data_IF_595999801319
#
_entry.id   IF_595999801319
#
_cell.length_a   1.000
_cell.length_b   1.000
_cell.length_c   1.000
_cell.angle_alpha   90.00
_cell.angle_beta   90.00
_cell.angle_gamma   90.00
#
_symmetry.space_group_name_H-M   'P 1'
#
loop_
_entity.id
_entity.type
_entity.pdbx_description
1 polymer ?
#
# COMPACT_ATOMS: atom_id res chain seq x y z
N UNK A 1 -19.55 20.15 10.22
CA UNK A 1 -18.55 21.27 10.15
C UNK A 1 -18.24 21.25 8.47
N UNK A 2 -18.81 22.16 7.90
CA UNK A 2 -18.61 22.45 6.29
C UNK A 2 -16.89 22.83 6.34
N UNK A 3 -16.37 22.03 5.60
CA UNK A 3 -14.69 22.20 5.38
C UNK A 3 -15.27 22.98 3.88
N UNK A 4 -14.68 24.62 4.66
CA UNK A 4 -13.89 25.69 3.36
C UNK A 4 -13.27 25.31 2.56
N UNK A 5 -13.99 25.05 1.12
CA UNK A 5 -13.15 24.58 -0.04
C UNK A 5 -12.31 25.49 -0.62
N UNK A 6 -12.53 26.48 0.10
CA UNK A 6 -12.30 28.32 -0.80
C UNK A 6 -10.58 28.48 -0.32
N UNK A 7 -9.86 27.43 0.28
CA UNK A 7 -8.48 27.55 1.08
C UNK A 7 -7.89 26.65 0.22
N UNK A 8 -8.23 25.74 -0.64
CA UNK A 8 -7.25 24.74 -1.22
C UNK A 8 -6.93 25.10 -2.82
N UNK A 9 -7.85 26.29 -3.10
CA UNK A 9 -7.71 26.75 -4.59
C UNK A 9 -6.38 27.81 -4.71
N UNK A 10 -5.59 28.38 -3.16
CA UNK A 10 -4.15 28.45 -3.20
C UNK A 10 -3.32 28.11 -3.44
N UNK A 11 -3.08 26.22 -3.45
CA UNK A 11 -2.29 25.43 -3.65
C UNK A 11 -2.01 25.02 -4.93
N UNK A 12 -2.76 24.88 -5.50
CA UNK A 12 -2.51 24.25 -6.84
C UNK A 12 -3.41 24.97 -8.28
N UNK A 13 -2.10 25.69 -8.87
CA UNK A 13 -1.94 25.91 -9.96
C UNK A 13 -2.92 25.57 -10.70
N UNK A 14 -4.27 26.60 -10.75
CA UNK A 14 -4.92 26.61 -12.35
C UNK A 14 -5.68 25.27 -13.22
N UNK A 15 -5.47 24.15 -13.04
CA UNK A 15 -6.17 23.25 -13.60
C UNK A 15 -7.16 22.38 -12.65
N UNK A 16 -8.25 22.93 -13.26
CA UNK A 16 -9.56 22.05 -12.45
C UNK A 16 -9.20 20.64 -12.36
N UNK A 17 -8.98 20.07 -11.57
CA UNK A 17 -9.01 18.79 -11.35
C UNK A 17 -10.58 18.53 -11.19
N UNK A 18 -11.22 17.52 -11.92
CA UNK A 18 -12.62 17.46 -11.79
C UNK A 18 -12.75 16.99 -10.51
N UNK A 19 -14.25 17.48 -10.18
CA UNK A 19 -15.08 17.32 -8.94
C UNK A 19 -15.11 15.91 -8.62
N UNK A 20 -14.90 14.93 -9.66
CA UNK A 20 -14.85 13.43 -9.43
C UNK A 20 -13.58 12.83 -9.06
N UNK A 21 -12.41 13.93 -9.12
CA UNK A 21 -11.59 13.67 -7.75
C UNK A 21 -11.80 13.87 -6.49
N UNK A 22 -11.83 15.02 -6.33
CA UNK A 22 -12.53 15.26 -5.13
C UNK A 22 -13.75 14.64 -4.03
N UNK A 23 -14.71 14.36 -4.86
CA UNK A 23 -14.78 12.83 -4.54
C UNK A 23 -14.75 11.74 -4.41
N UNK A 24 -13.53 11.51 -4.93
CA UNK A 24 -13.17 10.26 -4.61
C UNK A 24 -11.96 10.05 -3.62
N UNK A 25 -11.63 11.26 -3.13
CA UNK A 25 -10.83 11.64 -1.99
C UNK A 25 -11.82 11.95 -0.93
N UNK A 26 -12.71 12.25 -1.08
CA UNK A 26 -13.72 12.37 0.03
C UNK A 26 -14.19 11.13 0.62
N UNK A 27 -14.40 10.12 -0.57
CA UNK A 27 -14.70 8.68 -0.67
C UNK A 27 -13.81 8.01 -0.09
N UNK A 28 -12.41 8.04 0.15
CA UNK A 28 -11.33 7.58 0.63
C UNK A 28 -11.45 8.01 1.63
N UNK A 29 -11.21 9.22 2.05
CA UNK A 29 -11.15 9.72 3.63
C UNK A 29 -12.40 9.09 4.57
N UNK A 30 -13.45 8.96 4.13
CA UNK A 30 -14.39 8.40 4.87
C UNK A 30 -14.95 6.70 4.87
N UNK A 31 -14.21 6.09 3.93
CA UNK A 31 -13.53 4.55 4.41
C UNK A 31 -12.72 4.58 5.68
N UNK A 32 -11.71 5.52 6.05
CA UNK A 32 -10.20 5.37 6.86
C UNK A 32 -10.91 4.82 8.32
N UNK A 33 -12.24 4.46 8.31
CA UNK A 33 -12.09 3.80 10.12
C UNK A 33 -13.07 2.09 10.09
N UNK A 34 -12.49 1.90 8.79
CA UNK A 34 -12.20 0.37 8.22
C UNK A 34 -10.78 0.21 8.03
N UNK A 35 -10.11 -1.25 8.99
CA UNK A 35 -8.60 -1.61 8.35
C UNK A 35 -8.18 -1.51 6.79
N UNK A 36 -7.52 -0.89 6.71
CA UNK A 36 -7.11 -0.39 5.32
C UNK A 36 -6.65 -1.39 4.44
N UNK A 37 -7.06 -2.68 4.18
CA UNK A 37 -5.99 -3.24 3.34
C UNK A 37 -6.15 -2.99 1.79
N UNK A 38 -5.22 -2.47 1.12
CA UNK A 38 -5.04 -1.37 0.15
C UNK A 38 -4.59 -2.84 -0.31
N UNK A 39 -4.74 -4.32 -0.18
CA UNK A 39 -4.63 -5.32 -1.54
C UNK A 39 -5.84 -6.04 -1.80
N UNK A 40 -7.04 -5.42 -1.08
CA UNK A 40 -8.53 -5.87 -1.53
C UNK A 40 -8.71 -4.83 -2.46
N UNK A 41 -7.98 -3.97 -2.53
CA UNK A 41 -8.03 -3.00 -4.18
C UNK A 41 -8.01 -3.34 -5.21
N UNK A 42 -8.51 -2.79 -6.65
CA UNK A 42 -7.95 -2.94 -7.59
C UNK A 42 -6.23 -2.65 -7.86
N UNK A 43 -5.96 -3.19 -8.48
CA UNK A 43 -4.23 -2.72 -9.03
C UNK A 43 -4.32 -1.03 -9.26
N UNK A 44 -5.48 -1.12 -10.24
CA UNK A 44 -5.39 0.40 -10.67
C UNK A 44 -5.57 1.54 -9.41
N UNK A 45 -6.98 1.12 -8.47
CA UNK A 45 -6.94 1.93 -7.45
C UNK A 45 -5.92 2.18 -6.66
N UNK A 46 -4.76 0.91 -6.50
CA UNK A 46 -4.12 1.09 -5.04
C UNK A 46 -2.47 1.91 -6.44
N UNK A 47 -2.64 1.79 -7.50
CA UNK A 47 -1.65 2.59 -8.39
C UNK A 47 -2.17 4.31 -8.33
N UNK A 48 -3.00 4.55 -8.34
CA UNK A 48 -3.85 5.79 -8.71
C UNK A 48 -3.36 6.25 -7.69
N UNK A 49 -4.40 5.53 -6.27
CA UNK A 49 -4.07 6.53 -4.65
C UNK A 49 -1.91 6.36 -4.24
N UNK A 50 -1.48 5.44 -4.54
CA UNK A 50 -0.12 5.96 -4.50
C UNK A 50 0.51 6.81 -5.49
N UNK A 51 0.04 7.22 -6.62
CA UNK A 51 0.94 8.30 -7.45
C UNK A 51 -0.31 9.59 -6.87
N UNK A 52 -1.20 9.62 -5.66
CA UNK A 52 -1.50 11.03 -5.58
C UNK A 52 -1.12 11.67 -4.18
N UNK A 53 -1.34 12.56 -3.80
CA UNK A 53 -0.65 12.92 -2.25
C UNK A 53 -1.11 12.35 -1.38
N UNK A 54 -1.93 11.15 -1.43
CA UNK A 54 -2.35 10.64 -0.22
C UNK A 54 -1.15 9.88 0.86
N UNK A 55 -0.89 10.47 2.04
CA UNK A 55 -0.19 9.58 2.96
C UNK A 55 -0.07 8.15 3.06
N UNK A 56 -0.63 7.54 2.25
CA UNK A 56 -0.64 5.59 2.12
C UNK A 56 -1.98 5.65 1.14
N UNK A 57 -1.00 4.43 0.22
CA UNK A 57 0.00 3.78 0.64
C UNK A 57 1.66 4.53 0.50
N UNK A 58 1.74 4.07 1.26
CA UNK A 58 3.72 4.87 0.97
C UNK A 58 4.47 3.39 0.14
N UNK A 59 5.56 4.24 0.52
CA UNK A 59 7.06 3.51 -0.26
C UNK A 59 7.41 1.73 0.43
N UNK A 60 6.83 1.87 1.47
CA UNK A 60 7.02 0.75 2.33
C UNK A 60 5.56 -0.50 1.70
N UNK A 61 4.76 -0.42 1.87
CA UNK A 61 3.72 -0.43 0.99
C UNK A 61 3.65 -1.27 -0.33
N UNK A 62 4.19 -0.20 -0.98
CA UNK A 62 4.40 -0.61 -2.08
C UNK A 62 5.44 -1.33 -2.47
N UNK A 63 6.31 -1.30 -1.81
CA UNK A 63 7.44 -2.37 -1.94
C UNK A 63 7.27 -3.64 -1.55
N UNK A 64 6.38 -4.03 -0.79
CA UNK A 64 6.10 -5.13 -0.22
C UNK A 64 4.96 -5.51 -1.44
N UNK A 65 4.46 -4.83 -1.68
CA UNK A 65 3.80 -5.57 -2.83
C UNK A 65 3.91 -5.88 -4.05
N UNK A 66 5.13 -5.19 -4.96
CA UNK A 66 6.38 -5.39 -5.47
C UNK A 66 6.72 -6.63 -5.41
N UNK A 67 7.35 -6.83 -3.85
CA UNK A 67 8.08 -8.37 -3.17
C UNK A 67 7.03 -9.56 -3.66
N UNK A 68 5.87 -9.12 -3.55
CA UNK A 68 4.79 -10.67 -3.25
C UNK A 68 4.57 -10.71 -5.16
N UNK A 69 4.29 -9.75 -5.70
CA UNK A 69 4.74 -9.85 -7.53
C UNK A 69 5.35 -11.06 -7.79
N UNK A 70 7.17 -10.23 -7.30
CA UNK A 70 8.26 -10.70 -7.83
C UNK A 70 7.93 -12.29 -7.14
N UNK A 71 7.88 -12.70 -6.28
CA UNK A 71 7.46 -14.22 -5.07
C UNK A 71 6.36 -15.09 -6.21
N UNK A 72 5.38 -14.36 -6.46
CA UNK A 72 4.51 -14.72 -7.00
C UNK A 72 4.73 -15.35 -8.45
N UNK A 73 5.97 -14.74 -9.38
CA UNK A 73 6.61 -14.80 -10.36
C UNK A 73 7.57 -16.39 -10.32
N UNK A 74 8.20 -16.12 -9.83
CA UNK A 74 8.51 -17.76 -8.98
C UNK A 74 8.22 -18.69 -8.64
N UNK A 75 6.95 -18.40 -8.03
CA UNK A 75 5.65 -19.09 -7.49
C UNK A 75 4.95 -19.95 -9.27
N UNK A 76 4.84 -18.96 -9.99
CA UNK A 76 4.46 -19.76 -11.03
C UNK A 76 5.20 -20.02 -11.89
N UNK A 77 6.98 -20.31 -12.36
CA UNK A 77 7.53 -21.11 -12.68
C UNK A 77 7.34 -22.26 -12.00
N UNK A 78 7.53 -22.49 -10.60
CA UNK A 78 7.19 -23.67 -10.14
C UNK A 78 5.86 -24.44 -10.32
N UNK A 79 5.25 -23.86 -10.53
CA UNK A 79 3.79 -24.20 -10.95
C UNK A 79 4.21 -24.83 -12.75
N UNK A 80 4.45 -24.07 -13.37
CA UNK A 80 4.92 -24.84 -14.71
C UNK A 80 5.27 -25.69 -14.59
N UNK A 81 6.24 -26.17 -13.79
CA UNK A 81 7.52 -27.33 -13.82
C UNK A 81 7.08 -28.36 -13.00
N UNK A 82 6.42 -28.27 -12.22
CA UNK A 82 5.52 -29.71 -11.07
C UNK A 82 5.26 -30.16 -12.22
N UNK A 83 5.37 -32.10 -12.29
CA UNK A 83 4.41 -32.80 -13.15
C UNK A 83 5.18 -33.24 -14.03
N UNK A 84 6.15 -32.34 -14.76
CA UNK A 84 6.96 -32.74 -16.00
C UNK A 84 7.82 -33.86 -15.71
N UNK A 85 7.82 -35.02 -16.38
CA UNK A 85 8.92 -35.54 -16.52
C UNK A 85 10.51 -35.54 -16.65
N UNK A 86 10.86 -34.16 -17.15
CA UNK A 86 11.96 -33.71 -17.31
C UNK A 86 12.61 -33.25 -15.99
N UNK A 87 11.90 -32.52 -14.96
CA UNK A 87 12.40 -32.03 -14.05
C UNK A 87 12.14 -32.99 -12.70
N UNK A 88 11.87 -34.48 -12.78
CA UNK A 88 11.48 -35.16 -11.80
C UNK A 88 12.26 -35.44 -10.64
N UNK A 89 13.59 -35.60 -11.21
CA UNK A 89 14.95 -35.56 -9.70
C UNK A 89 14.87 -34.35 -8.89
N UNK A 90 14.21 -33.02 -9.08
CA UNK A 90 13.91 -31.58 -8.90
C UNK A 90 12.62 -31.65 -8.05
N UNK A 91 11.96 -32.21 -8.59
CA UNK A 91 10.16 -32.15 -8.21
C UNK A 91 9.85 -31.89 -6.38
N UNK A 92 10.32 -32.71 -6.16
CA UNK A 92 10.39 -32.51 -4.12
C UNK A 92 10.80 -30.88 -4.27
N UNK A 93 11.77 -30.60 -4.22
CA UNK A 93 12.16 -29.53 -3.78
C UNK A 93 12.04 -28.35 -4.46
N UNK A 94 11.40 -28.14 -5.80
CA UNK A 94 10.09 -27.35 -5.94
C UNK A 94 9.02 -27.06 -5.54
N UNK A 95 8.28 -28.41 -4.90
CA UNK A 95 7.54 -28.66 -4.32
C UNK A 95 7.52 -27.50 -2.43
N UNK A 96 8.95 -27.51 -2.44
CA UNK A 96 9.30 -27.06 -1.16
C UNK A 96 9.24 -25.68 -0.97
N UNK A 97 9.70 -25.53 -2.51
CA UNK A 97 10.20 -23.64 -3.05
C UNK A 97 9.00 -23.12 -2.94
N UNK A 98 7.57 -23.82 -3.48
CA UNK A 98 6.70 -23.16 -4.00
C UNK A 98 5.93 -22.94 -3.08
N UNK A 99 6.15 -23.87 -1.77
CA UNK A 99 5.17 -23.59 -0.54
C UNK A 99 5.63 -22.52 0.65
N UNK A 100 7.38 -22.30 0.46
CA UNK A 100 7.65 -21.14 1.02
C UNK A 100 7.35 -19.59 0.75
N UNK A 101 7.06 -19.52 -0.84
CA UNK A 101 6.40 -18.96 -1.84
C UNK A 101 5.35 -18.42 -1.23
N UNK A 102 4.64 -19.44 -0.81
CA UNK A 102 3.20 -18.74 -1.22
C UNK A 102 3.57 -18.55 0.61
N UNK A 103 4.14 -19.10 1.82
CA UNK A 103 4.19 -18.27 2.96
C UNK A 103 4.60 -16.44 2.63
N UNK A 104 5.58 -16.47 1.99
CA UNK A 104 6.29 -14.96 1.91
C UNK A 104 5.42 -14.00 1.14
N UNK A 105 5.10 -14.81 0.46
CA UNK A 105 3.52 -13.91 -0.23
C UNK A 105 2.66 -13.31 0.31
N UNK A 106 2.07 -14.47 1.28
CA UNK A 106 0.87 -14.24 2.37
C UNK A 106 1.58 -13.01 3.24
N UNK A 107 2.52 -13.32 3.60
CA UNK A 107 3.25 -12.02 4.53
C UNK A 107 3.75 -10.51 4.02
N UNK A 108 4.09 -10.77 2.44
CA UNK A 108 4.47 -9.51 2.11
C UNK A 108 3.22 -8.87 1.61
N UNK A 109 1.90 -9.33 1.45
CA UNK A 109 0.83 -9.28 1.69
C UNK A 109 -0.03 -7.99 3.10
N UNK A 110 0.55 -9.20 4.02
CA UNK A 110 -0.02 -8.94 5.22
C UNK A 110 0.91 -7.44 5.56
N UNK A 111 2.20 -6.91 5.09
CA UNK A 111 3.20 -6.11 5.27
C UNK A 111 2.39 -4.70 4.95
N UNK A 112 1.97 -4.80 3.14
CA UNK A 112 1.10 -3.58 2.57
C UNK A 112 0.62 -2.85 3.67
N UNK A 113 -0.67 -4.00 4.37
CA UNK A 113 -1.89 -3.39 5.15
C UNK A 113 -1.16 -2.70 6.69
N UNK A 114 0.17 -3.47 6.91
CA UNK A 114 1.11 -2.82 8.12
C UNK A 114 1.49 -2.04 8.89
N UNK A 115 1.77 -1.27 7.16
CA UNK A 115 3.17 -0.30 6.47
C UNK A 115 2.07 0.80 6.66
N UNK A 116 0.71 0.47 6.05
CA UNK A 116 0.02 2.19 6.39
C UNK A 116 -0.55 2.30 7.49
N UNK A 117 -0.78 1.00 8.46
CA UNK A 117 -1.34 1.26 9.68
C UNK A 117 -0.29 1.66 10.85
N UNK A 118 0.76 1.15 10.48
CA UNK A 118 2.28 2.33 11.38
C UNK A 118 2.32 3.44 10.58
N UNK A 119 2.20 3.93 9.79
CA UNK A 119 2.68 5.38 9.20
C UNK A 119 1.18 6.18 9.75
N UNK A 120 0.28 5.80 9.96
CA UNK A 120 -0.93 6.54 10.46
C UNK A 120 -0.69 7.31 11.60
N UNK A 121 0.20 6.44 12.59
CA UNK A 121 0.51 6.84 13.76
C UNK A 121 1.66 7.72 13.29
N UNK A 122 2.45 7.69 12.79
CA UNK A 122 3.41 8.25 12.46
C UNK A 122 3.45 9.90 12.13
N UNK A 123 2.04 9.71 11.06
CA UNK A 123 1.90 10.76 10.36
C UNK A 123 1.05 11.66 11.56
N UNK A 124 -0.13 11.08 12.55
CA UNK A 124 -0.32 12.07 13.68
C UNK A 124 0.68 12.75 14.63
N UNK A 125 1.91 12.25 14.49
CA UNK A 125 3.21 12.39 15.00
C UNK A 125 3.78 14.12 14.61
N UNK A 126 3.61 13.61 13.11
CA UNK A 126 4.02 14.82 12.36
C UNK A 126 3.64 16.15 12.97
N UNK A 127 2.09 16.08 12.41
CA UNK A 127 0.93 16.83 12.72
C UNK A 127 1.19 17.67 14.22
N UNK A 128 2.09 17.55 15.15
CA UNK A 128 1.76 17.78 16.57
C UNK A 128 2.39 19.17 16.15
N UNK A 129 2.09 20.42 17.57
CA UNK A 129 2.64 21.47 17.12
C UNK A 129 4.07 21.39 17.52
N UNK A 130 4.98 22.07 17.14
CA UNK A 130 6.13 22.74 17.04
C UNK A 130 6.76 24.07 17.40
N UNK A 131 5.74 24.77 18.42
CA UNK A 131 6.21 26.44 18.77
C UNK A 131 6.22 25.97 19.91
N UNK A 132 6.90 25.15 20.71
CA UNK A 132 7.27 25.20 21.95
C UNK A 132 8.70 24.17 21.77
N UNK A 133 9.87 24.38 22.85
CA UNK A 133 10.86 23.22 23.47
C UNK A 133 10.48 22.24 23.96
N UNK A 134 9.36 22.45 24.55
CA UNK A 134 8.68 21.18 25.25
C UNK A 134 8.02 20.20 24.32
N UNK A 135 7.13 21.20 23.34
CA UNK A 135 6.39 20.13 22.09
C UNK A 135 7.35 19.49 21.08
N UNK A 136 8.31 20.16 21.33
CA UNK A 136 9.87 19.19 20.29
C UNK A 136 10.17 18.19 21.02
N UNK A 137 10.20 18.00 22.18
CA UNK A 137 10.60 16.84 22.99
C UNK A 137 9.48 15.75 22.77
N UNK A 138 8.34 16.04 22.40
CA UNK A 138 7.13 14.95 22.30
C UNK A 138 7.26 14.55 20.69
N UNK A 139 7.92 14.87 20.15
CA UNK A 139 8.18 13.70 18.95
C UNK A 139 9.21 13.06 18.78
#
# INVERSE_FOLDING_TARGET
MEIDVSLRKCYYNNNLYDLKYLENEVRTMSSLDKQIDFTENSCRDFIDVLASSAPIPGGGGASALVGAIGVALGNMVGSLTVGKKRYADVEEDIIRCKKEADEITKRLLELVAKDAEVFETLSKAYSLPKSTPEELAKK
#
